data_IF_152746617361
#
_entry.id   IF_152746617361
#
_cell.length_a   1.000
_cell.length_b   1.000
_cell.length_c   1.000
_cell.angle_alpha   90.00
_cell.angle_beta   90.00
_cell.angle_gamma   90.00
#
_symmetry.space_group_name_H-M   'P 1'
#
loop_
_entity.id
_entity.type
_entity.pdbx_description
1 polymer ?
#
# COMPACT_ATOMS: atom_id res chain seq x y z
N UNK A 1 1.86 17.96 11.72
CA UNK A 1 1.88 16.14 10.94
C UNK A 1 2.94 15.81 10.34
N UNK A 2 4.07 15.07 10.42
CA UNK A 2 4.66 14.82 9.52
C UNK A 2 3.87 13.48 9.20
N UNK A 3 3.57 13.11 7.60
CA UNK A 3 2.85 12.17 7.83
C UNK A 3 3.53 10.84 7.58
N UNK A 4 4.82 10.79 8.05
CA UNK A 4 5.42 9.74 8.53
C UNK A 4 5.30 9.23 9.73
N UNK A 5 4.80 10.18 10.80
CA UNK A 5 5.03 9.42 12.05
C UNK A 5 3.57 8.68 12.27
N UNK A 6 2.62 9.26 11.21
CA UNK A 6 1.58 8.31 11.37
C UNK A 6 1.54 6.95 10.89
N UNK A 7 2.54 6.69 10.50
CA UNK A 7 2.56 5.33 9.80
C UNK A 7 4.10 4.36 10.43
N UNK A 8 4.90 5.22 11.63
CA UNK A 8 5.94 4.43 12.01
C UNK A 8 5.93 3.17 12.63
N UNK A 9 4.56 2.61 13.18
CA UNK A 9 4.23 1.39 13.73
C UNK A 9 4.16 0.10 12.90
N UNK A 10 3.97 0.34 11.57
CA UNK A 10 4.09 -0.27 10.35
C UNK A 10 5.42 -0.98 10.26
N UNK A 11 4.90 -1.92 9.55
CA UNK A 11 6.16 -2.98 8.98
C UNK A 11 7.21 -2.19 7.87
N UNK A 12 8.61 -2.39 7.63
CA UNK A 12 9.08 -1.25 6.34
C UNK A 12 8.15 -1.77 4.86
N UNK A 13 7.69 -2.78 5.15
CA UNK A 13 7.35 -2.72 3.26
C UNK A 13 5.76 -2.37 3.25
N UNK A 14 4.80 -1.86 4.57
CA UNK A 14 4.02 -1.49 4.81
C UNK A 14 3.95 -0.07 4.31
N UNK A 15 4.84 0.41 5.54
CA UNK A 15 5.84 1.70 4.91
C UNK A 15 6.23 2.46 3.75
N UNK A 16 6.46 1.49 3.01
CA UNK A 16 6.90 1.57 1.82
C UNK A 16 5.23 1.88 0.63
N UNK A 17 4.76 0.79 0.73
CA UNK A 17 3.07 1.12 0.25
C UNK A 17 2.32 2.13 0.51
N UNK A 18 2.48 2.40 1.74
CA UNK A 18 2.18 3.37 2.03
C UNK A 18 2.17 4.88 1.71
N UNK A 19 3.84 5.10 1.65
CA UNK A 19 4.58 5.75 0.77
C UNK A 19 4.00 5.78 -0.50
N UNK A 20 4.52 5.15 -1.03
CA UNK A 20 3.94 5.02 -2.31
C UNK A 20 2.72 5.67 -2.98
N UNK A 21 1.50 5.14 -2.38
CA UNK A 21 0.13 5.91 -2.38
C UNK A 21 0.12 6.77 -1.99
N UNK A 22 0.99 7.70 -0.97
CA UNK A 22 1.01 9.01 -0.48
C UNK A 22 1.59 9.73 -1.61
N UNK A 23 2.17 8.86 -2.73
CA UNK A 23 2.91 10.48 -3.30
C UNK A 23 2.62 10.03 -5.18
N UNK A 24 1.75 8.26 -5.81
CA UNK A 24 1.39 8.06 -6.97
C UNK A 24 -0.04 7.69 -6.74
N UNK A 25 -0.59 7.79 -5.67
CA UNK A 25 -2.11 6.88 -5.08
C UNK A 25 -3.27 7.87 -6.12
N UNK A 26 -4.06 7.10 -6.76
CA UNK A 26 -5.04 7.64 -7.56
C UNK A 26 -6.57 7.94 -6.82
N UNK A 27 -7.24 8.72 -7.01
CA UNK A 27 -9.04 8.63 -6.46
C UNK A 27 -9.77 7.23 -6.74
N UNK A 28 -9.45 6.51 -7.46
CA UNK A 28 -9.87 5.09 -8.14
C UNK A 28 -9.09 3.84 -7.39
N UNK A 29 -8.18 4.46 -6.72
CA UNK A 29 -7.04 3.55 -6.30
C UNK A 29 -5.83 3.34 -7.58
N UNK A 30 -4.90 2.37 -6.50
CA UNK A 30 -3.72 1.76 -7.72
C UNK A 30 -3.86 0.53 -7.46
N UNK A 31 -4.31 -0.35 -8.38
CA UNK A 31 -3.67 -1.40 -8.74
C UNK A 31 -2.44 -2.34 -8.10
N UNK A 32 -2.82 -3.63 -7.23
CA UNK A 32 -1.45 -4.14 -6.67
C UNK A 32 -0.11 -4.38 -7.60
N UNK A 33 -0.56 -5.03 -8.70
CA UNK A 33 -0.13 -5.02 -9.86
C UNK A 33 1.32 -4.08 -9.64
N UNK A 34 0.57 -2.46 -9.96
CA UNK A 34 1.36 -1.57 -10.44
C UNK A 34 2.30 -1.07 -9.13
N UNK A 35 2.00 -1.35 -8.37
CA UNK A 35 2.85 -1.41 -6.37
C UNK A 35 3.49 -2.42 -6.44
N UNK A 36 3.08 -3.65 -6.98
CA UNK A 36 4.08 -4.69 -6.20
C UNK A 36 5.33 -4.32 -7.79
N UNK A 37 5.73 -4.21 -8.86
CA UNK A 37 6.09 -3.31 -9.87
C UNK A 37 6.78 -2.45 -9.44
N UNK A 38 6.40 -1.46 -8.97
CA UNK A 38 6.98 -0.08 -8.26
C UNK A 38 8.05 -0.31 -7.31
N UNK A 39 7.78 -1.40 -6.24
CA UNK A 39 8.38 -1.47 -5.21
C UNK A 39 9.42 -3.07 -5.48
N UNK A 40 9.06 -3.60 -5.96
CA UNK A 40 9.48 -5.16 -6.47
C UNK A 40 10.52 -4.90 -6.89
N UNK A 41 11.59 -4.19 -7.52
CA UNK A 41 12.62 -4.36 -8.43
C UNK A 41 13.03 -5.76 -8.84
N UNK A 42 12.33 -6.32 -8.97
CA UNK A 42 12.71 -7.73 -9.76
C UNK A 42 13.14 -9.04 -8.15
N UNK A 43 12.94 -8.47 -6.79
CA UNK A 43 13.48 -9.48 -6.15
C UNK A 43 12.27 -9.57 -4.80
N UNK A 44 11.53 -8.57 -4.93
CA UNK A 44 10.39 -8.73 -4.02
C UNK A 44 8.81 -9.46 -4.50
N UNK A 45 9.03 -10.54 -3.46
CA UNK A 45 7.46 -10.99 -3.47
C UNK A 45 6.21 -10.86 -3.70
N UNK A 46 5.89 -11.33 -4.98
CA UNK A 46 4.04 -10.74 -4.68
C UNK A 46 3.51 -11.16 -3.44
N UNK A 47 3.69 -12.17 -3.21
CA UNK A 47 2.91 -12.86 -2.13
C UNK A 47 3.25 -11.59 -0.88
N UNK A 48 4.37 -11.30 -0.45
CA UNK A 48 4.96 -10.37 0.61
C UNK A 48 3.89 -9.38 0.53
N UNK A 49 3.74 -8.95 -1.20
CA UNK A 49 2.91 -7.52 -1.34
C UNK A 49 1.50 -7.42 -1.01
N UNK A 50 1.00 -8.86 -1.18
CA UNK A 50 -0.25 -8.85 -1.02
C UNK A 50 -0.89 -9.16 0.52
N UNK A 51 0.27 -9.77 0.98
CA UNK A 51 -0.20 -9.95 2.84
C UNK A 51 0.28 -8.35 3.73
N UNK A 52 1.49 -7.84 3.15
CA UNK A 52 1.24 -6.62 3.88
C UNK A 52 0.28 -5.51 2.91
N UNK A 53 -0.45 -6.08 2.24
CA UNK A 53 -2.08 -4.85 1.81
C UNK A 53 -3.11 -5.29 2.65
N UNK A 54 -3.11 -6.51 2.73
CA UNK A 54 -4.10 -7.25 3.63
C UNK A 54 -3.83 -6.74 5.17
N UNK A 55 -2.86 -7.30 5.38
CA UNK A 55 -2.43 -6.44 6.92
C UNK A 55 -3.11 -4.85 7.06
N UNK A 56 -2.76 -3.63 5.78
CA UNK A 56 -2.84 -2.26 5.84
C UNK A 56 -4.20 -2.32 5.87
N UNK A 57 -4.80 -3.19 5.23
CA UNK A 57 -6.53 -3.07 5.22
C UNK A 57 -7.27 -3.52 6.77
N UNK A 58 -6.96 -4.56 7.12
CA UNK A 58 -7.03 -4.85 8.26
C UNK A 58 -7.52 -3.54 9.76
N UNK A 59 -6.06 -3.03 9.61
CA UNK A 59 -5.60 -1.83 10.47
C UNK A 59 -6.13 -0.84 10.08
N UNK A 60 -7.18 -0.53 9.29
CA UNK A 60 -8.13 0.63 8.63
C UNK A 60 -7.14 1.89 7.79
N UNK A 61 -6.06 1.38 7.73
CA UNK A 61 -4.90 1.83 6.84
C UNK A 61 -5.43 2.01 5.43
N UNK A 62 -5.82 1.10 4.72
CA UNK A 62 -5.84 0.90 3.01
C UNK A 62 -7.44 0.58 3.18
N UNK A 63 -8.26 1.04 2.18
CA UNK A 63 -9.23 0.36 1.92
C UNK A 63 -9.60 -0.16 -0.40
N UNK A 64 -10.49 -0.94 -0.49
CA UNK A 64 -10.70 -1.25 -1.96
C UNK A 64 -11.75 -0.31 -2.44
N UNK A 65 -11.45 -0.30 -3.69
CA UNK A 65 -12.19 1.25 -4.34
C UNK A 65 -12.81 0.84 -5.22
N UNK A 66 -12.44 0.54 -6.60
CA UNK A 66 -13.56 0.20 -8.17
C UNK A 66 -13.60 -1.31 -8.05
N UNK A 67 -12.73 -1.67 -7.62
CA UNK A 67 -12.13 -3.14 -7.17
C UNK A 67 -11.65 -4.06 -6.26
N UNK A 68 -11.50 -5.50 -6.36
CA UNK A 68 -10.66 -6.25 -5.04
C UNK A 68 -9.18 -6.18 -5.53
N UNK A 69 -8.67 -5.59 -6.33
CA UNK A 69 -7.49 -5.23 -6.63
C UNK A 69 -6.61 -3.98 -6.58
N UNK A 70 -7.50 -2.83 -6.48
CA UNK A 70 -7.70 -1.17 -6.17
C UNK A 70 -7.09 -0.54 -5.10
N UNK A 71 -6.52 -0.26 -4.77
CA UNK A 71 -6.25 0.12 -3.16
C UNK A 71 -5.79 2.22 -3.16
N UNK A 72 -6.43 1.89 -1.87
CA UNK A 72 -6.44 3.36 -1.70
C UNK A 72 -6.38 3.77 0.09
N UNK A 73 -5.78 4.97 0.50
CA UNK A 73 -5.32 5.31 1.77
C UNK A 73 -6.69 6.28 1.98
N UNK A 74 -7.32 4.97 3.23
CA UNK A 74 -8.32 5.95 4.26
C UNK A 74 -7.67 6.54 4.76
N UNK A 75 -8.13 7.75 4.55
CA UNK A 75 -7.94 9.36 5.15
C UNK A 75 -8.76 10.03 4.54
#
# INVERSE_FOLDING_TARGET
MDTLDEYSNLRPLEQQIVRYLIAHGSKDGTHVGVIARSLGGGNVDAEKISEALDSLMDNGVLYNTIDDDHFALSR
#
